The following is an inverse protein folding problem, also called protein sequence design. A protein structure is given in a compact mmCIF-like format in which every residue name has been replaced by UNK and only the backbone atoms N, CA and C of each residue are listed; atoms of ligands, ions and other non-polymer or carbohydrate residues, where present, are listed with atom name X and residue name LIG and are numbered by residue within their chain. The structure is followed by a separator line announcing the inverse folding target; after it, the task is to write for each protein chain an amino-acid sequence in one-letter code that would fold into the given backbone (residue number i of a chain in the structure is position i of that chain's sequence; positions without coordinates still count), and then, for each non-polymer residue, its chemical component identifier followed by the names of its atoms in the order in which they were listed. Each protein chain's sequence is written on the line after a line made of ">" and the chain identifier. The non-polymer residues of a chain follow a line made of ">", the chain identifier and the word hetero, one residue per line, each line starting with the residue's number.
data_IF_810966728099
#
_entry.id   IF_810966728099
#
_cell.length_a   1.000
_cell.length_b   1.000
_cell.length_c   1.000
_cell.angle_alpha   90.00
_cell.angle_beta   90.00
_cell.angle_gamma   90.00
#
_symmetry.space_group_name_H-M   'P 1'
#
loop_
_entity.id
_entity.type
_entity.pdbx_description
1 polymer ?
#
# COMPACT_ATOMS: atom_id res chain seq x y z
N UNK A 1 10.53 16.10 -0.82
CA UNK A 1 10.35 14.54 -1.03
C UNK A 1 8.86 14.11 -1.20
N UNK A 2 7.32 13.90 -1.85
CA UNK A 2 6.51 13.64 -1.56
C UNK A 2 6.47 12.63 -1.28
N UNK A 3 4.78 12.04 -0.56
CA UNK A 3 4.56 10.90 0.18
C UNK A 3 4.44 9.52 -0.41
N UNK A 4 4.10 10.35 -2.10
CA UNK A 4 3.38 9.66 -3.21
C UNK A 4 5.17 9.00 -3.54
N UNK A 5 6.15 10.05 -3.93
CA UNK A 5 7.35 9.15 -4.39
C UNK A 5 8.07 8.18 -3.49
N UNK A 6 7.88 8.78 -2.12
CA UNK A 6 8.37 7.53 -0.99
C UNK A 6 7.64 6.12 -1.14
N UNK A 7 6.58 5.98 -1.21
CA UNK A 7 4.73 4.77 -1.20
C UNK A 7 5.46 4.33 -2.42
N UNK A 8 5.87 5.02 -3.39
CA UNK A 8 6.05 4.09 -5.04
C UNK A 8 7.16 3.50 -4.91
N UNK A 9 8.29 4.19 -4.37
CA UNK A 9 10.01 3.80 -4.36
C UNK A 9 9.77 2.44 -3.29
N UNK A 10 9.46 2.50 -2.04
CA UNK A 10 9.11 1.74 -1.49
C UNK A 10 8.61 0.38 -2.23
N UNK A 11 7.31 0.24 -2.04
CA UNK A 11 6.47 -0.46 -3.22
C UNK A 11 6.85 -1.31 -4.22
N UNK A 12 7.75 -0.74 -4.46
CA UNK A 12 8.68 -1.77 -5.73
C UNK A 12 10.01 -2.06 -5.79
N UNK A 13 10.74 -1.61 -4.26
CA UNK A 13 11.43 -2.03 -3.55
C UNK A 13 10.65 -3.79 -2.90
N UNK A 14 9.80 -3.99 -3.04
CA UNK A 14 8.83 -5.13 -2.19
C UNK A 14 8.41 -4.68 -0.76
N UNK A 15 8.76 -3.52 -0.23
CA UNK A 15 8.24 -3.22 1.09
C UNK A 15 7.09 -2.96 1.45
N UNK A 16 6.55 -3.33 2.29
CA UNK A 16 5.45 -3.02 3.06
C UNK A 16 4.87 -1.35 3.29
N UNK A 17 3.93 -1.23 2.84
CA UNK A 17 3.60 0.36 3.73
C UNK A 17 2.63 0.63 3.98
N UNK A 18 2.73 1.38 5.02
CA UNK A 18 1.71 1.84 6.11
C UNK A 18 0.54 2.66 5.51
N UNK A 19 -0.75 2.06 5.91
CA UNK A 19 -2.34 2.88 5.82
C UNK A 19 -2.54 4.11 5.95
N UNK A 20 -1.60 4.94 6.34
CA UNK A 20 -1.65 6.21 6.57
C UNK A 20 -0.93 6.93 5.45
N UNK A 21 0.17 6.81 4.78
CA UNK A 21 0.65 7.04 3.65
C UNK A 21 0.46 6.05 2.84
N UNK A 22 -0.48 5.20 2.19
CA UNK A 22 -1.02 4.84 1.29
C UNK A 22 -2.14 5.46 1.12
N UNK A 23 -3.29 5.95 2.27
CA UNK A 23 -4.11 6.51 1.67
C UNK A 23 -4.04 8.26 0.89
N UNK A 24 -2.70 8.86 1.65
CA UNK A 24 -2.37 9.91 1.30
C UNK A 24 -1.72 9.96 -0.21
N UNK A 25 -1.06 8.80 -0.17
CA UNK A 25 -0.75 8.63 -1.73
C UNK A 25 -1.62 8.18 -3.15
N UNK A 26 -2.60 7.59 -2.25
CA UNK A 26 -3.48 7.61 -3.17
C UNK A 26 -4.78 8.39 -3.83
N UNK A 27 -4.96 9.64 -2.70
CA UNK A 27 -6.32 10.00 -2.30
C UNK A 27 -7.33 9.18 -1.73
N UNK A 28 -7.03 8.36 -0.87
CA UNK A 28 -8.26 7.65 -0.61
C UNK A 28 -8.14 8.45 1.51
N UNK A 29 -9.31 8.36 1.80
CA UNK A 29 -9.50 8.76 3.46
C UNK A 29 -8.86 7.68 3.87
N UNK A 30 -8.00 7.81 4.82
CA UNK A 30 -7.48 6.80 5.91
C UNK A 30 -8.49 5.74 6.29
N UNK A 31 -9.78 5.90 6.92
CA UNK A 31 -11.02 5.39 7.01
C UNK A 31 -11.39 4.35 6.13
N UNK A 32 -11.69 5.48 4.50
CA UNK A 32 -11.84 4.20 3.99
C UNK A 32 -10.69 2.93 3.80
N UNK A 33 -9.90 3.27 3.36
CA UNK A 33 -8.84 2.14 3.83
C UNK A 33 -8.51 0.76 4.88
N UNK A 34 -8.94 0.98 6.02
CA UNK A 34 -9.11 0.56 7.34
C UNK A 34 -10.39 -0.28 7.23
N UNK A 35 -11.27 0.12 6.72
CA UNK A 35 -13.30 -0.51 5.83
C UNK A 35 -12.53 -1.35 5.32
N UNK A 36 -11.86 -0.99 4.26
CA UNK A 36 -11.91 -2.11 2.95
C UNK A 36 -10.55 -3.37 3.37
N UNK A 37 -9.84 -2.45 4.34
CA UNK A 37 -8.97 -4.16 4.93
C UNK A 37 -9.81 -4.62 6.28
N UNK A 38 -10.77 -4.21 6.45
CA UNK A 38 -11.74 -5.02 7.44
C UNK A 38 -12.86 -5.90 6.67
N UNK A 39 -12.94 -5.50 5.84
CA UNK A 39 -13.67 -5.82 4.72
C UNK A 39 -12.92 -7.22 3.89
N UNK A 40 -12.04 -7.30 3.71
CA UNK A 40 -10.94 -8.02 2.85
C UNK A 40 -10.94 -7.55 1.56
N UNK A 41 -11.35 -6.42 1.16
CA UNK A 41 -11.15 -6.32 -0.38
C UNK A 41 -9.64 -5.69 -0.41
N UNK A 42 -9.21 -5.50 0.66
CA UNK A 42 -7.56 -5.09 0.60
C UNK A 42 -6.61 -5.95 1.64
N UNK A 43 -5.73 -6.49 0.61
CA UNK A 43 -5.18 -7.20 1.64
C UNK A 43 -3.97 -6.82 2.66
N UNK A 44 -4.27 -7.14 4.02
CA UNK A 44 -3.30 -6.35 4.84
C UNK A 44 -2.19 -7.40 6.02
N UNK A 45 -0.79 -6.88 6.44
CA UNK A 45 -0.41 -7.95 6.84
C UNK A 45 -0.61 -7.17 8.57
N UNK A 46 -0.31 -7.74 9.92
CA UNK A 46 0.17 -7.09 10.97
C UNK A 46 1.25 -7.13 11.28
N UNK A 47 2.01 -6.08 11.52
CA UNK A 47 3.55 -6.02 12.24
C UNK A 47 3.50 -5.40 13.23
N UNK A 48 3.35 -5.94 14.26
CA UNK A 48 3.56 -5.18 15.72
C UNK A 48 2.12 -5.14 15.69
N UNK A 49 2.03 -3.74 16.08
CA UNK A 49 1.12 -2.40 16.14
C UNK A 49 0.51 -2.29 15.02
N UNK A 50 1.30 -2.14 14.24
CA UNK A 50 1.01 -1.40 12.89
C UNK A 50 0.40 -2.26 11.93
N UNK A 51 -0.53 -2.22 11.14
CA UNK A 51 -1.40 -2.93 10.01
C UNK A 51 -0.63 -2.27 8.71
N UNK A 52 0.01 -2.86 8.06
CA UNK A 52 0.50 -2.52 6.40
C UNK A 52 -0.07 -3.17 5.33
N UNK A 53 0.50 -2.47 3.84
CA UNK A 53 -0.49 -3.20 3.11
C UNK A 53 1.06 -3.90 2.44
N UNK A 54 1.09 -5.03 1.67
CA UNK A 54 2.31 -5.61 0.76
C UNK A 54 1.93 -4.96 -0.31
N UNK A 55 3.46 -4.96 -0.88
CA UNK A 55 3.52 -4.11 -1.82
C UNK A 55 3.08 -4.53 -3.17
N UNK A 56 2.91 -5.39 -3.38
CA UNK A 56 2.02 -5.67 -4.66
C UNK A 56 0.45 -5.34 -4.62
N UNK A 57 -0.28 -5.02 -3.26
CA UNK A 57 -1.73 -4.61 -2.83
C UNK A 57 -1.30 -2.88 -2.92
N UNK A 58 -0.35 -2.29 -2.64
CA UNK A 58 0.06 -1.44 -2.57
C UNK A 58 0.68 -0.07 -3.98
N UNK A 59 0.84 -1.22 -5.16
CA UNK A 59 0.64 -0.65 -6.48
C UNK A 59 -0.30 -0.96 -6.99
N UNK A 60 -1.24 -2.19 -6.97
CA UNK A 60 -2.55 -1.97 -7.39
C UNK A 60 -3.24 -1.07 -6.86
N UNK A 61 -3.24 -0.61 -5.67
CA UNK A 61 -4.04 0.71 -5.29
C UNK A 61 -3.94 1.68 -5.57
N UNK A 62 -2.80 1.74 -6.33
CA UNK A 62 -1.77 3.26 -6.92
C UNK A 62 -2.13 3.07 -8.47
N UNK A 63 -2.54 1.89 -8.87
CA UNK A 63 -2.68 1.38 -10.09
C UNK A 63 -1.91 1.64 -11.14
N UNK A 64 -0.41 1.24 -10.13
CA UNK A 64 1.06 0.77 -10.82
C UNK A 64 0.80 -0.85 -11.33
N UNK A 65 1.37 -1.46 -12.11
CA UNK A 65 1.80 -2.57 -12.23
C UNK A 65 2.82 -2.93 -11.77
N UNK A 66 2.57 -4.18 -11.01
CA UNK A 66 4.04 -4.71 -10.26
C UNK A 66 5.24 -4.51 -11.76
N UNK A 67 6.01 -4.27 -11.69
CA UNK A 67 6.96 -5.17 -12.21
C UNK A 67 7.30 -6.57 -12.70
N UNK A 68 6.81 -6.83 -13.59
CA UNK A 68 6.87 -8.45 -13.63
C UNK A 68 8.62 -9.05 -13.49
N UNK A 69 8.78 -9.51 -12.74
CA UNK A 69 9.83 -10.22 -13.01
C UNK A 69 9.73 -11.12 -14.27
N UNK A 70 10.62 -10.84 -15.21
CA UNK A 70 10.90 -11.62 -16.28
C UNK A 70 11.51 -12.46 -15.63
N UNK A 71 10.54 -13.72 -15.35
CA UNK A 71 11.61 -15.45 -15.19
C UNK A 71 12.98 -15.60 -16.26
#
# INVERSE_FOLDING_TARGET
>A
MSVFSEVVKRAREGRSVKVPDLAEASGFSRNALYQAIKREEVGSIRLGRATVVPAHEALRLLGLKPESIAA
#
